data_IF_473735987334
#
_entry.id   IF_473735987334
#
_cell.length_a   1.000
_cell.length_b   1.000
_cell.length_c   1.000
_cell.angle_alpha   90.00
_cell.angle_beta   90.00
_cell.angle_gamma   90.00
#
_symmetry.space_group_name_H-M   'P 1'
#
loop_
_entity.id
_entity.type
_entity.pdbx_description
1 polymer ?
#
# COMPACT_ATOMS: atom_id res chain seq x y z
N UNK A 1 -18.30 -15.72 19.60
CA UNK A 1 -19.72 -16.00 18.71
C UNK A 1 -19.22 -15.83 17.29
N UNK A 2 -19.70 -16.99 16.34
CA UNK A 2 -19.35 -16.55 14.92
C UNK A 2 -19.89 -15.62 14.69
N UNK A 3 -20.69 -14.88 14.71
CA UNK A 3 -21.54 -13.70 13.99
C UNK A 3 -21.01 -12.54 14.98
N UNK A 4 -19.85 -12.38 15.47
CA UNK A 4 -19.26 -11.48 15.96
C UNK A 4 -18.33 -10.73 14.72
N UNK A 5 -18.53 -8.91 14.76
CA UNK A 5 -17.33 -9.18 14.02
C UNK A 5 -15.56 -8.98 14.03
N UNK A 6 -15.62 -9.29 15.57
CA UNK A 6 -13.97 -9.69 15.65
C UNK A 6 -13.64 -11.11 15.00
N UNK A 7 -14.76 -11.91 15.30
CA UNK A 7 -14.47 -13.45 15.02
C UNK A 7 -14.27 -13.39 13.17
N UNK A 8 -14.94 -12.72 12.64
CA UNK A 8 -14.50 -12.78 11.08
C UNK A 8 -13.76 -11.62 10.92
N UNK A 9 -12.88 -11.15 12.05
CA UNK A 9 -11.76 -10.12 11.85
C UNK A 9 -10.52 -11.38 11.68
N UNK A 10 -10.72 -11.96 13.09
CA UNK A 10 -9.61 -13.01 13.17
C UNK A 10 -9.68 -14.22 12.00
N UNK A 11 -10.86 -14.36 11.74
CA UNK A 11 -11.14 -15.35 10.45
C UNK A 11 -9.96 -15.00 9.35
N UNK A 12 -9.81 -13.55 9.22
CA UNK A 12 -10.10 -12.52 8.10
C UNK A 12 -7.90 -13.07 8.17
N UNK A 13 -7.75 -12.68 9.66
CA UNK A 13 -6.05 -12.68 9.71
C UNK A 13 -5.86 -14.16 9.45
N UNK A 14 -6.40 -14.60 9.92
CA UNK A 14 -5.67 -16.43 9.46
C UNK A 14 -5.68 -16.90 8.42
N UNK A 15 -6.62 -15.92 7.26
CA UNK A 15 -6.65 -16.46 6.00
C UNK A 15 -5.60 -15.37 5.15
N UNK A 16 -4.89 -14.33 5.82
CA UNK A 16 -4.46 -13.69 5.22
C UNK A 16 -2.69 -14.31 4.43
N UNK A 17 -1.95 -15.16 4.69
CA UNK A 17 -1.11 -16.03 4.52
C UNK A 17 -1.27 -16.13 2.85
N UNK A 18 -0.24 -15.90 2.24
CA UNK A 18 0.40 -16.41 0.54
C UNK A 18 -0.51 -17.73 0.57
N UNK A 19 0.05 -18.73 1.29
CA UNK A 19 -0.45 -19.76 1.77
C UNK A 19 -0.73 -20.19 3.32
N UNK A 20 -1.81 -19.89 3.21
CA UNK A 20 -2.43 -20.74 4.81
C UNK A 20 -2.17 -21.85 5.05
N UNK A 21 -2.07 -22.41 6.22
CA UNK A 21 -1.97 -23.69 6.43
C UNK A 21 -3.62 -24.14 6.51
N UNK A 22 -3.92 -25.11 6.13
CA UNK A 22 -5.19 -25.80 5.97
C UNK A 22 -5.77 -26.10 7.04
N UNK A 23 -5.09 -27.28 7.64
CA UNK A 23 -5.83 -27.40 9.04
C UNK A 23 -5.93 -25.82 10.22
N UNK A 24 -5.69 -24.51 10.30
CA UNK A 24 -5.85 -24.03 10.56
C UNK A 24 -7.27 -23.27 10.02
N UNK A 25 -7.45 -23.21 8.82
CA UNK A 25 -8.89 -22.80 8.10
C UNK A 25 -9.66 -23.90 8.40
N UNK A 26 -9.47 -25.27 8.47
CA UNK A 26 -10.54 -26.30 8.88
C UNK A 26 -10.88 -26.20 10.25
N UNK A 27 -9.83 -25.77 11.66
CA UNK A 27 -10.04 -26.00 13.00
C UNK A 27 -11.04 -24.41 12.99
N UNK A 28 -11.29 -23.64 12.28
CA UNK A 28 -12.45 -22.34 11.95
C UNK A 28 -13.80 -23.03 12.69
N UNK A 29 -14.61 -22.42 13.01
CA UNK A 29 -16.29 -22.90 13.21
C UNK A 29 -16.14 -22.77 11.86
N UNK A 30 -17.40 -23.76 11.35
CA UNK A 30 -18.47 -24.18 9.94
C UNK A 30 -18.70 -23.09 9.60
N UNK A 31 -19.59 -21.93 10.74
CA UNK A 31 -20.47 -20.87 10.18
C UNK A 31 -19.58 -19.50 9.74
N UNK A 32 -18.17 -19.67 10.40
CA UNK A 32 -17.33 -18.88 9.91
C UNK A 32 -16.56 -18.94 8.66
N UNK A 33 -16.04 -20.45 8.44
CA UNK A 33 -15.82 -21.33 7.00
C UNK A 33 -16.97 -20.79 6.07
N UNK A 34 -17.92 -20.66 6.21
CA UNK A 34 -18.75 -20.29 5.15
C UNK A 34 -19.38 -19.14 4.58
N UNK A 35 -19.12 -18.10 5.99
CA UNK A 35 -19.71 -16.83 6.01
C UNK A 35 -17.94 -15.82 5.68
N UNK A 36 -17.43 -16.35 5.72
CA UNK A 36 -15.81 -15.19 5.37
C UNK A 36 -15.70 -15.34 3.90
N UNK A 37 -15.96 -14.58 3.51
CA UNK A 37 -14.94 -13.71 1.91
C UNK A 37 -13.61 -14.63 1.85
N UNK A 38 -12.68 -13.71 3.15
CA UNK A 38 -11.14 -14.32 3.31
C UNK A 38 -10.88 -15.87 3.08
N UNK A 39 -11.49 -16.49 3.72
CA UNK A 39 -11.44 -17.68 4.09
C UNK A 39 -12.17 -18.47 2.67
N UNK A 40 -12.71 -18.16 1.90
CA UNK A 40 -13.18 -18.89 0.96
C UNK A 40 -12.19 -18.09 -0.36
N UNK A 41 -11.39 -17.26 -0.11
CA UNK A 41 -10.61 -17.12 -0.99
C UNK A 41 -9.30 -17.53 -0.62
N UNK A 42 -9.13 -17.42 0.63
CA UNK A 42 -7.79 -18.40 1.11
C UNK A 42 -7.89 -20.23 0.67
N UNK A 43 -9.08 -20.64 0.62
CA UNK A 43 -9.65 -21.89 0.17
C UNK A 43 -9.54 -21.94 -1.76
N UNK A 44 -9.73 -20.79 -2.66
CA UNK A 44 -9.64 -21.15 -3.68
C UNK A 44 -8.01 -21.18 -4.14
N UNK A 45 -7.01 -20.20 -3.39
CA UNK A 45 -5.81 -20.22 -3.70
C UNK A 45 -5.08 -21.42 -3.27
N UNK A 46 -5.28 -22.23 -1.99
CA UNK A 46 -4.91 -23.61 -1.96
C UNK A 46 -5.74 -24.58 -3.13
N UNK A 47 -6.43 -24.55 -3.55
CA UNK A 47 -7.07 -25.77 -4.67
C UNK A 47 -6.40 -25.24 -5.80
N UNK A 48 -5.58 -24.25 -6.34
CA UNK A 48 -4.65 -24.19 -7.48
C UNK A 48 -6.27 -23.14 -8.12
N UNK A 49 -6.79 -22.61 -7.85
CA UNK A 49 -7.91 -21.34 -8.13
C UNK A 49 -9.25 -21.87 -8.49
N UNK A 50 -9.45 -23.34 -8.20
CA UNK A 50 -10.86 -24.30 -8.05
C UNK A 50 -11.84 -23.79 -7.33
N UNK A 51 -13.04 -23.38 -7.95
CA UNK A 51 -13.98 -22.79 -7.16
C UNK A 51 -14.08 -20.85 -7.18
N UNK A 52 -13.09 -20.39 -7.82
CA UNK A 52 -12.86 -19.43 -8.20
C UNK A 52 -14.43 -18.21 -8.54
N UNK A 53 -14.89 -18.95 -9.61
CA UNK A 53 -16.03 -18.62 -10.01
C UNK A 53 -17.20 -18.04 -9.20
N UNK A 54 -17.17 -19.40 -7.97
CA UNK A 54 -18.55 -19.16 -7.20
C UNK A 54 -17.90 -18.27 -6.14
N UNK A 55 -16.27 -18.07 -5.83
CA UNK A 55 -16.02 -17.02 -4.45
C UNK A 55 -16.56 -16.03 -5.16
N UNK A 56 -15.98 -15.55 -6.67
CA UNK A 56 -16.18 -14.03 -6.90
C UNK A 56 -17.39 -13.65 -7.27
N UNK A 57 -18.32 -14.68 -7.80
CA UNK A 57 -19.97 -14.29 -7.38
C UNK A 57 -20.41 -14.17 -6.58
N UNK A 58 -19.68 -15.18 -5.47
CA UNK A 58 -20.90 -15.02 -3.78
C UNK A 58 -20.28 -13.61 -3.34
N UNK A 59 -19.33 -13.05 -3.27
CA UNK A 59 -18.79 -11.45 -2.60
C UNK A 59 -17.86 -10.56 -3.32
N UNK A 60 -18.67 -10.22 -4.52
CA UNK A 60 -18.04 -9.05 -5.77
C UNK A 60 -17.72 -8.24 -4.82
N UNK A 61 -17.94 -7.75 -3.80
CA UNK A 61 -17.89 -6.40 -3.03
C UNK A 61 -17.00 -6.40 -1.83
N UNK A 62 -16.50 -7.67 -1.80
CA UNK A 62 -15.56 -8.12 -0.62
C UNK A 62 -13.60 -7.91 -0.91
N UNK A 63 -13.13 -6.83 -0.25
CA UNK A 63 -11.57 -6.72 -0.41
C UNK A 63 -10.74 -7.80 -1.05
N UNK A 64 -11.09 -9.24 0.29
CA UNK A 64 -10.63 -10.29 0.16
C UNK A 64 -10.69 -11.35 -1.00
N UNK A 65 -11.80 -11.04 -1.87
CA UNK A 65 -12.15 -11.38 -2.90
C UNK A 65 -11.39 -10.72 -4.00
N UNK A 66 -11.29 -9.75 -4.12
CA UNK A 66 -10.95 -8.50 -5.14
C UNK A 66 -9.27 -9.22 -4.99
N UNK A 67 -8.51 -9.03 -4.01
CA UNK A 67 -7.19 -9.53 -3.87
C UNK A 67 -7.00 -10.99 -5.16
N UNK A 68 -7.98 -11.98 -4.36
CA UNK A 68 -8.38 -13.52 -4.81
C UNK A 68 -8.46 -13.00 -6.43
N UNK A 69 -9.25 -12.45 -7.06
CA UNK A 69 -9.15 -11.65 -8.25
C UNK A 69 -8.09 -11.52 -8.78
N UNK A 70 -7.15 -10.27 -8.30
CA UNK A 70 -6.27 -9.84 -8.50
C UNK A 70 -4.95 -11.17 -8.61
N UNK A 71 -4.91 -12.15 -7.80
CA UNK A 71 -3.99 -13.24 -7.57
C UNK A 71 -4.01 -13.86 -8.95
N UNK A 72 -5.35 -14.12 -9.26
CA UNK A 72 -5.32 -15.35 -10.26
C UNK A 72 -5.36 -14.81 -11.87
N UNK A 73 -5.02 -13.47 -11.98
CA UNK A 73 -5.41 -12.82 -12.90
C UNK A 73 -3.49 -13.00 -13.30
N UNK A 74 -2.42 -12.59 -12.53
CA UNK A 74 -1.28 -12.25 -12.15
C UNK A 74 -0.46 -13.62 -12.21
N UNK A 75 -1.33 -14.75 -11.92
CA UNK A 75 -0.96 -16.15 -12.23
C UNK A 75 -1.06 -16.37 -13.83
N UNK A 76 -2.39 -15.88 -14.41
CA UNK A 76 -2.96 -16.26 -15.53
C UNK A 76 -1.79 -15.47 -16.46
N UNK A 77 -1.11 -14.06 -16.48
CA UNK A 77 0.03 -13.38 -16.97
C UNK A 77 1.13 -14.30 -16.75
N UNK A 78 1.56 -14.69 -15.40
CA UNK A 78 2.94 -15.29 -15.66
C UNK A 78 2.55 -16.50 -16.37
N UNK A 79 1.75 -17.30 -16.76
CA UNK A 79 2.12 -18.81 -17.01
C UNK A 79 1.41 -17.72 -18.98
N UNK A 80 1.67 -16.86 -19.24
CA UNK A 80 0.89 -16.28 -20.71
C UNK A 80 -0.32 -16.40 -21.24
N UNK A 81 -1.08 -16.97 -20.01
CA UNK A 81 -2.70 -17.04 -20.32
C UNK A 81 -3.55 -15.43 -20.24
N UNK A 82 -3.27 -14.51 -21.55
CA UNK A 82 -3.72 -13.45 -21.61
C UNK A 82 -5.48 -13.28 -21.71
N UNK A 83 -5.88 -14.41 -22.01
CA UNK A 83 -7.39 -14.56 -22.63
C UNK A 83 -7.83 -14.40 -21.03
N UNK A 84 -6.97 -15.18 -20.07
CA UNK A 84 -7.91 -15.36 -18.83
C UNK A 84 -7.80 -14.55 -18.11
N UNK A 85 -6.24 -14.00 -17.64
CA UNK A 85 -6.05 -12.80 -17.47
C UNK A 85 -6.88 -11.46 -17.58
N UNK A 86 -7.25 -10.91 -19.01
CA UNK A 86 -8.28 -10.12 -19.56
C UNK A 86 -9.48 -10.80 -19.30
N UNK A 87 -10.32 -12.16 -19.05
CA UNK A 87 -11.78 -11.94 -18.71
C UNK A 87 -11.68 -11.72 -16.86
N UNK A 88 -10.68 -12.29 -16.22
CA UNK A 88 -10.66 -11.89 -14.85
C UNK A 88 -10.70 -10.73 -14.43
N UNK A 89 -10.10 -9.61 -15.64
CA UNK A 89 -9.81 -8.45 -14.94
C UNK A 89 -11.24 -7.77 -15.69
N UNK A 90 -12.15 -8.25 -16.47
CA UNK A 90 -13.06 -7.35 -16.83
C UNK A 90 -14.36 -7.79 -16.21
N UNK A 91 -14.31 -8.87 -15.10
CA UNK A 91 -15.39 -8.99 -14.34
C UNK A 91 -15.59 -7.36 -13.46
N UNK A 92 -16.47 -6.78 -13.70
CA UNK A 92 -17.03 -5.63 -13.41
C UNK A 92 -17.99 -5.93 -11.90
N UNK A 93 -17.93 -5.51 -10.58
CA UNK A 93 -19.06 -5.21 -9.88
C UNK A 93 -20.58 -4.20 -10.33
N UNK A 94 -21.40 -5.00 -10.45
CA UNK A 94 -22.62 -4.33 -11.34
C UNK A 94 -22.60 -2.93 -9.51
N UNK A 95 -22.28 -2.88 -8.24
CA UNK A 95 -22.55 -2.21 -7.46
C UNK A 95 -21.44 -0.58 -7.59
N UNK A 96 -20.90 -0.61 -8.64
CA UNK A 96 -19.48 0.39 -8.81
C UNK A 96 -18.16 0.10 -8.93
N UNK A 97 -17.53 1.07 -9.30
CA UNK A 97 -15.91 1.18 -9.50
C UNK A 97 -15.02 0.04 -8.32
N UNK A 98 -14.20 -0.13 -8.05
CA UNK A 98 -13.39 -0.91 -7.06
C UNK A 98 -12.73 0.35 -6.79
N UNK A 99 -12.41 0.60 -5.79
CA UNK A 99 -11.65 1.62 -4.49
C UNK A 99 -10.34 1.81 -5.83
N UNK A 100 -10.13 3.54 -5.59
CA UNK A 100 -8.71 3.81 -6.45
C UNK A 100 -7.84 2.90 -6.80
N UNK A 101 -7.14 2.65 -5.70
CA UNK A 101 -5.76 1.94 -5.91
C UNK A 101 -5.69 0.65 -6.51
N UNK A 102 -6.99 -0.37 -6.83
CA UNK A 102 -7.71 -1.79 -6.89
C UNK A 102 -7.92 -1.33 -8.37
N UNK A 103 -8.44 -0.07 -8.73
CA UNK A 103 -9.41 -0.21 -10.16
C UNK A 103 -7.93 0.46 -10.76
N UNK A 104 -7.28 1.47 -10.83
CA UNK A 104 -5.84 2.25 -11.36
C UNK A 104 -5.03 0.57 -11.82
N UNK A 105 -5.09 -0.07 -10.39
CA UNK A 105 -4.49 -1.34 -11.00
C UNK A 105 -5.34 -2.28 -12.12
N UNK A 106 -5.75 -2.55 -11.62
CA UNK A 106 -7.04 -3.17 -12.63
C UNK A 106 -7.15 -3.01 -14.27
N UNK A 107 -7.37 -1.65 -14.51
CA UNK A 107 -7.95 -0.94 -15.74
C UNK A 107 -6.15 -0.81 -15.98
N UNK A 108 -5.26 -0.99 -15.61
CA UNK A 108 -3.90 -0.95 -16.80
C UNK A 108 -3.69 -2.35 -16.63
N UNK A 109 -3.61 -3.52 -16.05
CA UNK A 109 -3.11 -4.77 -16.25
C UNK A 109 -4.41 -5.30 -17.35
N UNK A 110 -5.43 -4.67 -17.66
CA UNK A 110 -6.42 -4.70 -18.52
C UNK A 110 -6.50 -4.17 -19.76
N UNK A 111 -5.62 -3.41 -19.71
CA UNK A 111 -5.13 -3.06 -21.14
C UNK A 111 -3.98 -3.66 -21.45
N UNK A 112 -3.17 -3.89 -20.63
CA UNK A 112 -1.87 -4.71 -21.41
C UNK A 112 -2.30 -6.31 -21.77
N UNK A 113 -3.17 -7.05 -20.82
CA UNK A 113 -3.89 -7.88 -21.64
C UNK A 113 -4.29 -7.87 -22.77
N UNK A 114 -5.23 -7.00 -23.39
CA UNK A 114 -6.12 -6.39 -24.26
C UNK A 114 -4.79 -6.26 -25.23
N UNK A 115 -3.53 -5.68 -25.01
CA UNK A 115 -2.35 -5.45 -26.24
C UNK A 115 -1.92 -6.77 -26.46
N UNK A 116 -1.69 -7.68 -25.50
CA UNK A 116 -0.55 -8.71 -25.33
C UNK A 116 -1.76 -9.27 -26.71
N UNK A 117 -3.16 -9.16 -26.75
CA UNK A 117 -4.23 -10.45 -27.71
C UNK A 117 -4.49 -9.48 -28.95
N UNK A 118 -3.87 -8.45 -29.12
CA UNK A 118 -3.91 -7.53 -30.64
C UNK A 118 -4.95 -6.35 -30.71
N UNK A 119 -5.64 -6.69 -29.37
CA UNK A 119 -6.84 -5.33 -29.36
C UNK A 119 -6.12 -4.28 -28.93
N UNK A 120 -5.61 -3.66 -29.93
CA UNK A 120 -5.10 -2.53 -29.75
C UNK A 120 -5.75 -1.77 -29.24
N UNK A 121 -6.68 -1.21 -29.72
CA UNK A 121 -7.67 -0.15 -29.90
C UNK A 121 -8.63 -0.23 -28.46
N UNK A 122 -8.53 -1.56 -28.46
CA UNK A 122 -9.39 -1.53 -26.96
C UNK A 122 -8.47 -1.20 -25.73
N UNK A 123 -7.19 -1.53 -26.11
CA UNK A 123 -6.20 -1.23 -25.02
C UNK A 123 -5.85 0.34 -24.71
N UNK A 124 -5.98 1.37 -25.64
CA UNK A 124 -5.74 2.11 -25.67
C UNK A 124 -6.90 3.36 -24.88
N UNK A 125 -8.07 2.89 -25.23
CA UNK A 125 -9.12 3.28 -24.61
C UNK A 125 -9.40 3.20 -23.42
N UNK A 126 -8.72 2.26 -23.01
CA UNK A 126 -8.84 1.36 -21.69
C UNK A 126 -7.84 1.90 -20.66
N UNK A 127 -6.77 2.58 -21.65
CA UNK A 127 -5.34 3.69 -20.46
C UNK A 127 -6.27 4.90 -20.65
N UNK A 128 -6.59 5.11 -21.82
CA UNK A 128 -7.18 7.12 -21.83
C UNK A 128 -8.24 7.24 -20.98
N UNK A 129 -9.15 6.18 -20.69
CA UNK A 129 -10.33 6.18 -18.87
C UNK A 129 -9.30 5.63 -17.67
N UNK A 130 -8.19 5.56 -17.46
CA UNK A 130 -7.27 5.20 -16.57
C UNK A 130 -7.02 6.96 -16.87
N UNK A 131 -6.14 7.46 -17.61
CA UNK A 131 -5.40 8.14 -17.20
C UNK A 131 -6.65 9.40 -16.99
N UNK A 132 -7.95 9.58 -17.60
CA UNK A 132 -9.04 10.41 -17.28
C UNK A 132 -9.33 10.36 -15.79
N UNK A 133 -9.89 8.61 -15.37
CA UNK A 133 -10.42 8.89 -14.49
C UNK A 133 -9.22 9.57 -13.05
N UNK A 134 -8.34 9.27 -12.62
CA UNK A 134 -7.57 9.20 -11.79
C UNK A 134 -6.27 10.25 -12.20
N UNK A 135 -6.23 11.28 -11.28
CA UNK A 135 -5.22 12.12 -11.29
C UNK A 135 -3.75 12.17 -11.26
N UNK A 136 -3.30 10.92 -10.60
CA UNK A 136 -2.12 10.76 -10.10
C UNK A 136 -2.16 8.89 -9.94
N UNK A 137 -1.02 8.72 -9.54
CA UNK A 137 -0.27 7.56 -9.19
C UNK A 137 0.27 6.30 -10.30
N UNK A 138 0.96 5.39 -10.08
CA UNK A 138 2.38 4.90 -10.76
C UNK A 138 1.46 4.18 -11.99
N UNK A 139 0.08 3.54 -11.83
CA UNK A 139 -1.05 2.94 -13.29
C UNK A 139 -1.11 3.65 -13.84
N UNK A 140 -1.48 4.86 -13.64
CA UNK A 140 -1.65 6.15 -14.30
C UNK A 140 -0.21 6.63 -15.32
N UNK A 141 0.69 6.75 -14.57
CA UNK A 141 2.18 6.97 -15.24
C UNK A 141 2.46 6.08 -16.24
N UNK A 142 2.21 4.40 -15.80
CA UNK A 142 2.14 3.52 -16.62
C UNK A 142 1.84 3.75 -17.93
N UNK A 143 0.45 3.87 -17.36
CA UNK A 143 -0.48 3.98 -18.71
C UNK A 143 -0.48 5.13 -19.96
N UNK A 144 -0.12 5.96 -19.04
CA UNK A 144 0.83 6.91 -19.98
C UNK A 144 2.13 6.63 -21.00
N UNK A 145 2.74 6.01 -20.26
CA UNK A 145 3.81 5.41 -20.89
C UNK A 145 3.57 4.28 -22.22
N UNK A 146 3.07 3.69 -21.83
CA UNK A 146 2.37 2.56 -23.08
C UNK A 146 1.64 3.63 -24.12
N UNK A 147 1.23 4.63 -23.78
CA UNK A 147 0.56 5.29 -24.99
C UNK A 147 1.77 6.59 -25.68
N UNK A 148 3.10 6.77 -25.29
CA UNK A 148 3.91 7.53 -24.98
C UNK A 148 3.70 8.60 -24.88
N UNK A 149 3.13 8.65 -23.75
CA UNK A 149 2.61 10.40 -23.55
C UNK A 149 3.29 10.47 -21.50
N UNK A 150 4.30 9.55 -21.15
CA UNK A 150 5.00 10.11 -19.99
C UNK A 150 6.01 10.40 -20.09
N UNK A 151 6.32 11.36 -19.14
CA UNK A 151 7.63 12.22 -18.86
C UNK A 151 8.48 11.18 -18.14
N UNK A 152 9.52 11.13 -18.53
CA UNK A 152 10.56 10.33 -17.68
C UNK A 152 10.59 10.11 -16.02
N UNK A 153 10.61 9.59 -15.46
CA UNK A 153 10.79 9.51 -13.75
C UNK A 153 12.10 9.64 -13.74
N UNK A 154 12.27 11.03 -12.88
CA UNK A 154 13.11 11.74 -12.73
C UNK A 154 13.46 12.04 -10.81
N UNK A 155 14.33 10.70 -10.25
CA UNK A 155 14.40 10.47 -8.40
C UNK A 155 14.87 12.14 -8.21
N UNK A 156 16.00 12.38 -9.04
CA UNK A 156 16.50 13.83 -8.65
C UNK A 156 16.80 15.45 -8.99
N UNK A 157 15.14 14.81 -9.86
CA UNK A 157 14.32 16.64 -10.17
C UNK A 157 13.82 17.02 -8.96
N UNK A 158 14.01 18.46 -8.80
CA UNK A 158 13.48 19.37 -7.73
C UNK A 158 12.43 19.15 -7.76
N UNK A 159 11.41 18.42 -6.67
CA UNK A 159 10.29 17.96 -5.74
C UNK A 159 9.39 20.36 -6.55
N UNK A 160 8.20 19.96 -7.15
CA UNK A 160 7.48 20.61 -7.23
C UNK A 160 7.30 21.64 -5.54
N UNK A 161 7.33 22.74 -5.38
CA UNK A 161 6.47 23.65 -4.06
C UNK A 161 5.63 22.42 -3.42
N UNK A 162 6.07 22.66 -2.02
CA UNK A 162 4.68 22.00 -1.70
C UNK A 162 3.72 22.97 -0.42
N UNK A 163 2.58 23.04 -1.00
CA UNK A 163 1.70 23.34 0.33
C UNK A 163 1.83 23.58 1.34
N UNK A 164 2.02 24.32 2.43
CA UNK A 164 1.62 24.43 3.99
C UNK A 164 0.75 23.27 4.14
N UNK A 165 0.86 22.61 5.06
CA UNK A 165 -0.57 21.51 5.79
C UNK A 165 -1.21 22.95 6.05
N UNK A 166 -2.60 22.71 5.68
CA UNK A 166 -3.46 23.48 6.63
C UNK A 166 -4.20 22.54 7.33
N UNK A 167 -4.03 23.36 9.08
CA UNK A 167 -5.27 22.06 10.15
C UNK A 167 -6.25 22.11 9.49
N UNK A 168 -6.81 20.63 9.92
CA UNK A 168 -7.59 19.78 9.50
C UNK A 168 -8.62 19.32 10.58
N UNK A 169 -10.06 19.83 10.72
CA UNK A 169 -10.40 19.13 11.91
C UNK A 169 -11.23 17.81 12.07
N UNK A 170 -10.55 17.55 13.27
CA UNK A 170 -10.92 15.74 13.73
C UNK A 170 -11.78 15.36 12.89
N UNK A 171 -13.28 15.95 13.33
CA UNK A 171 -14.49 15.40 12.97
C UNK A 171 -15.29 14.18 13.85
N UNK A 172 -14.60 13.84 14.76
CA UNK A 172 -15.10 12.88 16.08
C UNK A 172 -16.51 13.47 16.22
N UNK A 173 -17.46 12.41 16.27
CA UNK A 173 -18.57 12.29 17.36
C UNK A 173 -18.70 13.03 18.73
N UNK A 174 -17.54 12.93 19.47
CA UNK A 174 -17.20 13.70 20.63
C UNK A 174 -16.74 14.98 20.70
N UNK A 175 -16.95 15.97 21.40
CA UNK A 175 -16.93 17.08 20.96
C UNK A 175 -15.23 17.18 22.15
N UNK A 176 -15.74 16.96 23.31
CA UNK A 176 -14.04 16.89 24.10
C UNK A 176 -13.00 16.43 23.37
N UNK A 177 -12.94 15.23 22.48
CA UNK A 177 -11.92 14.75 21.06
C UNK A 177 -11.87 16.07 20.40
N UNK A 178 -12.60 16.74 19.70
CA UNK A 178 -12.60 17.41 18.95
C UNK A 178 -11.42 19.32 19.30
N UNK A 179 -12.19 19.48 21.07
CA UNK A 179 -11.80 20.61 21.01
C UNK A 179 -9.90 20.35 21.47
N UNK A 180 -9.65 19.43 22.08
CA UNK A 180 -8.46 18.50 22.45
C UNK A 180 -7.42 18.45 21.04
N UNK A 181 -8.16 18.38 20.13
CA UNK A 181 -7.23 18.17 19.08
C UNK A 181 -7.47 19.79 18.17
N UNK A 182 -8.52 20.24 18.87
CA UNK A 182 -7.81 21.71 17.99
C UNK A 182 -7.18 22.53 18.46
N UNK A 183 -6.64 22.33 20.07
CA UNK A 183 -5.57 22.66 21.36
C UNK A 183 -4.45 22.58 21.11
N UNK A 184 -4.30 20.85 19.81
CA UNK A 184 -2.92 20.11 19.65
C UNK A 184 -2.62 19.23 20.49
N UNK A 185 -3.68 19.16 21.80
CA UNK A 185 -3.31 18.25 23.08
C UNK A 185 -3.46 16.91 22.74
N UNK A 186 -2.85 16.35 21.83
CA UNK A 186 -3.24 15.07 20.52
C UNK A 186 -2.79 13.24 21.32
N UNK A 187 -2.38 13.67 22.69
CA UNK A 187 -2.27 12.28 23.92
C UNK A 187 -3.56 12.74 24.31
N UNK A 188 -4.31 13.57 24.97
CA UNK A 188 -5.31 13.80 25.88
C UNK A 188 -6.24 13.68 24.90
N UNK A 189 -6.29 13.82 23.71
CA UNK A 189 -7.56 13.77 22.68
C UNK A 189 -7.21 12.38 22.36
N UNK A 190 -6.78 11.32 22.24
CA UNK A 190 -6.81 9.97 22.13
C UNK A 190 -7.20 9.32 23.07
N UNK A 191 -6.53 9.69 24.69
CA UNK A 191 -7.12 9.00 25.67
C UNK A 191 -8.63 9.35 26.07
N UNK A 192 -8.62 10.77 25.48
CA UNK A 192 -10.75 10.99 25.69
C UNK A 192 -11.65 9.89 24.44
N UNK A 193 -10.65 9.87 23.47
CA UNK A 193 -11.11 8.58 22.61
C UNK A 193 -11.19 7.20 22.77
N UNK A 194 -10.47 6.68 23.40
CA UNK A 194 -10.05 5.57 23.80
C UNK A 194 -11.64 5.12 25.39
N UNK A 195 -11.58 6.25 26.13
CA UNK A 195 -12.48 6.30 27.20
C UNK A 195 -13.63 6.22 26.73
N UNK A 196 -14.11 6.86 25.40
CA UNK A 196 -15.69 5.72 24.92
C UNK A 196 -15.82 5.01 23.91
N UNK A 197 -14.46 4.27 23.14
CA UNK A 197 -14.87 3.61 22.54
C UNK A 197 -15.27 2.15 23.11
N UNK A 198 -16.59 1.58 22.50
CA UNK A 198 -16.82 0.27 23.37
C UNK A 198 -15.90 -0.86 22.35
N UNK A 199 -15.41 -1.91 23.03
CA UNK A 199 -14.65 -2.62 22.20
C UNK A 199 -16.01 -3.60 21.55
N UNK A 200 -17.15 -3.80 21.53
CA UNK A 200 -17.73 -4.89 21.23
C UNK A 200 -18.57 -4.47 20.29
N UNK A 201 -18.47 -2.71 19.57
CA UNK A 201 -19.57 -1.91 18.58
C UNK A 201 -18.18 -1.57 17.78
N UNK A 202 -17.94 -1.55 16.79
CA UNK A 202 -16.97 -1.18 15.63
C UNK A 202 -17.69 0.08 15.00
N UNK A 203 -16.43 0.94 15.31
CA UNK A 203 -17.14 2.44 15.37
C UNK A 203 -17.15 2.63 13.61
N UNK A 204 -17.85 3.25 13.40
CA UNK A 204 -18.85 3.60 11.96
C UNK A 204 -17.35 4.59 11.12
N UNK A 205 -17.27 4.19 9.98
CA UNK A 205 -16.31 4.54 9.14
C UNK A 205 -15.49 6.15 9.51
N UNK A 206 -16.32 7.55 9.64
CA UNK A 206 -16.24 8.58 10.12
C UNK A 206 -15.31 8.79 11.51
N UNK A 207 -15.58 7.83 12.39
CA UNK A 207 -14.92 7.56 13.77
C UNK A 207 -13.84 6.86 13.64
N UNK A 208 -13.69 6.10 12.49
CA UNK A 208 -12.64 5.41 12.15
C UNK A 208 -11.14 6.34 11.95
N UNK A 209 -11.69 7.25 10.58
CA UNK A 209 -11.27 7.99 10.15
C UNK A 209 -10.53 8.76 11.48
N UNK A 210 -10.78 9.45 12.19
CA UNK A 210 -10.88 9.97 13.22
C UNK A 210 -9.76 9.27 14.66
N UNK A 211 -9.86 7.94 14.37
CA UNK A 211 -8.70 7.56 15.36
C UNK A 211 -7.86 6.86 14.92
N UNK A 212 -7.85 6.78 13.13
CA UNK A 212 -6.80 6.68 12.91
C UNK A 212 -5.78 7.79 12.61
N UNK A 213 -5.87 9.07 12.74
CA UNK A 213 -5.74 9.92 12.57
C UNK A 213 -4.79 10.76 13.80
N UNK A 214 -6.05 10.16 15.03
CA UNK A 214 -4.90 9.97 16.36
C UNK A 214 -4.12 9.47 16.48
N UNK A 215 -3.91 8.26 15.89
CA UNK A 215 -3.20 7.18 16.36
C UNK A 215 -1.82 7.47 15.41
N UNK A 216 -1.97 8.15 14.25
CA UNK A 216 -0.56 8.81 13.93
C UNK A 216 -0.26 10.09 14.50
N UNK A 217 -1.00 10.79 15.06
CA UNK A 217 -1.01 12.20 15.48
C UNK A 217 0.13 11.57 17.37
N UNK A 218 -0.50 10.56 17.36
CA UNK A 218 0.12 10.28 18.51
C UNK A 218 1.52 9.12 18.48
N UNK A 219 2.28 8.43 17.15
CA UNK A 219 3.16 8.07 17.22
C UNK A 219 3.24 6.75 16.61
N UNK A 220 1.42 5.75 16.82
CA UNK A 220 1.35 4.89 16.58
C UNK A 220 1.04 4.69 15.04
N UNK A 221 1.79 4.53 14.11
CA UNK A 221 1.66 4.91 13.00
C UNK A 221 1.48 3.54 12.42
N UNK A 222 2.26 2.64 12.32
CA UNK A 222 1.86 1.64 11.89
C UNK A 222 0.17 0.84 11.50
N UNK A 223 -0.46 0.83 13.31
CA UNK A 223 -1.77 0.68 12.98
C UNK A 223 -2.84 2.09 12.80
N UNK A 224 -1.89 3.55 12.73
CA UNK A 224 -3.11 4.35 12.18
C UNK A 224 -2.95 4.13 10.76
N UNK A 225 -1.47 3.71 9.90
CA UNK A 225 -1.60 3.22 8.93
C UNK A 225 -2.51 2.33 7.97
N UNK A 226 -2.40 1.47 9.10
CA UNK A 226 -2.81 0.23 8.07
C UNK A 226 -4.32 0.15 7.87
N UNK A 227 -5.19 1.08 9.13
CA UNK A 227 -6.44 1.55 9.35
C UNK A 227 -7.23 2.22 8.52
N UNK A 228 -6.16 3.18 8.10
CA UNK A 228 -6.36 3.97 7.37
C UNK A 228 -6.64 3.65 5.73
N UNK A 229 -5.89 2.36 5.44
CA UNK A 229 -5.69 2.29 4.12
C UNK A 229 -7.11 1.14 4.12
N UNK A 230 -7.24 -0.19 5.49
CA UNK A 230 -8.71 -0.76 4.98
C UNK A 230 -9.73 0.01 5.06
N UNK A 231 -9.68 1.14 5.41
CA UNK A 231 -10.86 2.07 5.72
C UNK A 231 -11.09 2.26 4.14
N UNK A 232 -10.02 2.80 3.53
CA UNK A 232 -10.27 3.46 2.23
C UNK A 232 -10.51 2.37 1.03
N UNK A 233 -10.53 0.93 1.81
CA UNK A 233 -11.14 -0.29 1.00
C UNK A 233 -12.87 -0.60 1.25
N UNK A 234 -12.82 -0.44 2.03
CA UNK A 234 -14.41 -0.42 2.96
C UNK A 234 -15.19 0.45 2.71
N UNK A 235 -15.15 1.64 3.21
CA UNK A 235 -15.96 3.08 3.33
C UNK A 235 -16.87 3.03 1.68
N UNK A 236 -17.88 2.76 2.07
CA UNK A 236 -18.58 3.20 0.58
C UNK A 236 -19.04 4.36 0.77
N UNK A 237 -19.62 5.10 0.11
CA UNK A 237 -20.03 6.35 -0.64
C UNK A 237 -19.44 7.52 0.79
N UNK A 238 -18.06 7.92 0.45
CA UNK A 238 -17.69 8.94 1.30
C UNK A 238 -18.10 9.98 0.38
N UNK A 239 -18.03 11.29 1.30
CA UNK A 239 -18.18 12.64 0.67
C UNK A 239 -16.57 13.20 -0.19
N UNK A 240 -16.69 13.63 -0.83
CA UNK A 240 -15.40 14.65 -1.58
C UNK A 240 -14.66 15.25 -0.10
N UNK A 241 -15.04 15.53 1.03
CA UNK A 241 -14.29 16.07 1.74
C UNK A 241 -13.74 15.10 2.32
N UNK A 242 -14.31 13.64 2.62
CA UNK A 242 -14.12 12.85 3.51
C UNK A 242 -13.31 12.07 2.79
N UNK A 243 -13.49 11.63 1.47
CA UNK A 243 -12.32 10.77 0.45
C UNK A 243 -11.13 11.85 0.78
N UNK A 244 -11.36 13.37 0.13
CA UNK A 244 -10.12 14.01 0.07
C UNK A 244 -9.11 13.80 1.67
N UNK A 245 -9.84 14.03 2.96
CA UNK A 245 -9.42 13.73 3.93
C UNK A 245 -8.53 11.99 4.52
N UNK A 246 -9.26 11.49 4.06
CA UNK A 246 -8.76 9.88 4.13
C UNK A 246 -7.42 9.80 3.07
N UNK A 247 -7.74 10.69 2.11
CA UNK A 247 -6.80 10.63 1.20
C UNK A 247 -5.12 10.76 1.89
N UNK A 248 -5.11 12.09 2.44
CA UNK A 248 -4.34 12.83 2.91
C UNK A 248 -3.39 12.06 4.18
N UNK A 249 -4.57 11.67 4.97
CA UNK A 249 -4.45 11.12 6.45
C UNK A 249 -3.35 10.05 6.03
N UNK A 250 -3.40 9.15 4.97
CA UNK A 250 -2.80 8.09 4.16
C UNK A 250 -1.08 8.43 3.87
N UNK A 251 -0.96 9.65 3.40
CA UNK A 251 0.31 10.30 3.08
C UNK A 251 0.53 11.30 4.52
N UNK A 252 0.74 10.99 5.78
CA UNK A 252 1.13 11.80 6.89
C UNK A 252 2.71 12.66 6.51
N UNK A 253 2.75 13.46 7.48
CA UNK A 253 3.93 14.24 6.67
C UNK A 253 4.90 14.67 7.98
N UNK A 254 5.55 12.97 8.25
CA UNK A 254 6.53 12.47 9.33
C UNK A 254 7.77 12.90 8.98
N UNK A 255 9.17 13.12 10.11
CA UNK A 255 10.23 13.13 10.15
C UNK A 255 11.08 14.44 8.86
N UNK A 256 9.55 14.91 8.87
CA UNK A 256 9.97 16.64 7.79
C UNK A 256 11.64 17.09 7.18
N UNK A 257 12.01 17.13 8.81
CA UNK A 257 13.34 17.72 8.57
C UNK A 257 14.17 17.03 8.43
N UNK A 258 14.25 15.54 8.93
CA UNK A 258 15.32 14.50 8.71
C UNK A 258 15.70 13.92 7.06
N UNK A 259 13.92 13.76 6.71
CA UNK A 259 13.39 13.67 5.48
C UNK A 259 14.71 14.69 4.27
N UNK A 260 13.99 15.72 4.60
CA UNK A 260 14.62 16.76 3.70
C UNK A 260 16.16 17.23 3.70
N UNK A 261 16.92 16.91 5.08
CA UNK A 261 18.07 17.10 5.40
C UNK A 261 19.04 15.95 4.26
N UNK A 262 18.53 14.72 4.76
CA UNK A 262 19.18 13.43 4.13
C UNK A 262 18.98 13.54 2.72
N UNK A 263 17.49 13.64 1.46
CA UNK A 263 17.50 14.25 0.50
C UNK A 263 18.32 14.98 0.17
N UNK A 264 18.64 16.60 1.01
CA UNK A 264 19.57 17.56 0.05
C UNK A 264 21.18 17.03 0.25
N UNK A 265 21.57 16.53 1.26
CA UNK A 265 22.85 15.84 1.14
C UNK A 265 23.12 14.75 0.03
N UNK A 266 22.53 13.62 -0.64
CA UNK A 266 22.37 13.11 -1.48
C UNK A 266 21.54 13.63 -2.72
N UNK A 267 21.11 14.92 -3.23
CA UNK A 267 20.47 15.12 -4.21
C UNK A 267 19.39 14.32 -4.87
N UNK A 268 18.46 13.89 -3.96
CA UNK A 268 17.41 13.02 -3.92
C UNK A 268 16.05 14.04 -3.50
N UNK A 269 15.27 13.60 -4.18
CA UNK A 269 13.45 14.21 -4.25
C UNK A 269 13.27 13.48 -2.18
N UNK A 270 13.00 14.26 -1.68
CA UNK A 270 12.52 14.04 -0.03
C UNK A 270 11.38 12.97 -0.34
N UNK A 271 10.21 13.03 -1.34
CA UNK A 271 8.94 12.38 -1.66
C UNK A 271 9.37 11.21 -1.77
N UNK A 272 10.74 10.75 -2.30
CA UNK A 272 11.23 9.21 -2.59
C UNK A 272 11.75 8.56 -1.16
N UNK A 273 12.10 9.58 -0.31
CA UNK A 273 12.77 8.87 0.86
C UNK A 273 11.28 8.49 2.00
N UNK A 274 10.50 9.23 1.76
CA UNK A 274 8.78 9.62 2.45
C UNK A 274 8.72 8.20 1.98
N UNK A 275 8.48 8.20 0.80
CA UNK A 275 7.63 6.98 -0.18
C UNK A 275 7.70 5.68 0.64
N UNK A 276 9.49 5.06 0.54
CA UNK A 276 10.24 4.55 0.97
C UNK A 276 10.08 4.06 2.36
N UNK A 277 10.04 4.94 3.01
CA UNK A 277 9.99 4.93 4.18
C UNK A 277 8.28 4.33 4.98
N UNK A 278 7.17 5.19 3.99
CA UNK A 278 6.15 4.20 4.13
C UNK A 278 5.60 2.99 3.81
N UNK A 279 6.67 2.94 2.91
CA UNK A 279 6.52 1.06 2.44
C UNK A 279 7.17 -0.03 3.33
N UNK A 280 8.08 0.59 3.72
CA UNK A 280 8.81 -0.13 4.62
C UNK A 280 8.74 -0.22 5.95
N UNK A 281 8.22 0.52 6.72
CA UNK A 281 8.07 0.48 8.12
C UNK A 281 6.61 1.13 8.47
N UNK A 282 6.12 2.05 7.51
CA UNK A 282 4.64 2.85 8.13
C UNK A 282 5.45 3.41 9.05
N UNK A 283 6.89 4.58 8.95
CA UNK A 283 7.48 5.30 9.78
C UNK A 283 7.89 5.44 10.61
N UNK A 284 7.72 3.82 11.52
CA UNK A 284 8.02 3.46 12.81
C UNK A 284 9.13 3.11 13.01
N UNK A 285 10.01 4.16 13.98
CA UNK A 285 11.58 3.87 13.92
C UNK A 285 11.90 2.51 14.68
N UNK A 286 10.75 2.26 15.55
CA UNK A 286 11.28 0.82 16.66
C UNK A 286 11.24 -0.18 15.67
N UNK A 287 11.04 -0.31 14.32
CA UNK A 287 10.59 -1.90 13.50
C UNK A 287 12.00 -2.51 13.24
N UNK A 288 11.90 -3.46 14.01
CA UNK A 288 13.37 -4.66 13.19
C UNK A 288 12.16 -5.61 12.47
N UNK A 289 12.41 -5.90 11.23
CA UNK A 289 11.64 -7.44 10.69
C UNK A 289 12.49 -8.41 11.10
N UNK A 290 12.18 -9.47 10.15
CA UNK A 290 12.07 -10.97 10.72
C UNK A 290 13.55 -10.97 10.37
N UNK A 291 14.17 -10.40 8.72
CA UNK A 291 15.68 -10.42 8.69
C UNK A 291 16.21 -9.44 8.96
N UNK A 292 15.60 -9.21 10.25
CA UNK A 292 17.29 -7.89 11.27
C UNK A 292 16.84 -6.67 10.28
N UNK A 293 16.42 -5.91 9.58
CA UNK A 293 16.48 -4.68 8.63
C UNK A 293 15.56 -3.78 10.09
N UNK A 294 16.46 -2.65 10.19
CA UNK A 294 15.77 -1.78 11.31
C UNK A 294 15.85 -0.33 10.72
N UNK A 295 14.31 0.19 11.60
CA UNK A 295 14.35 1.69 11.70
C UNK A 295 13.46 1.65 10.42
N UNK A 296 13.28 3.29 10.35
CA UNK A 296 12.06 3.92 8.97
C UNK A 296 12.34 3.29 7.71
N UNK A 297 13.84 3.30 7.25
CA UNK A 297 14.06 3.01 6.07
C UNK A 297 14.52 1.17 5.59
N UNK A 298 14.18 0.83 6.72
CA UNK A 298 14.61 -0.81 7.07
C UNK A 298 16.12 -1.04 6.48
N UNK A 299 17.09 -0.63 7.13
CA UNK A 299 18.26 -1.19 6.85
C UNK A 299 18.70 -1.94 7.18
N UNK A 300 19.85 -3.27 6.58
CA UNK A 300 20.76 -4.20 7.50
C UNK A 300 21.44 -3.50 7.78
N UNK A 301 21.72 -3.88 9.01
CA UNK A 301 23.14 -3.40 9.78
C UNK A 301 24.48 -3.39 8.71
N UNK A 302 24.06 -4.15 7.87
CA UNK A 302 25.83 -4.64 6.77
C UNK A 302 25.63 -3.47 6.22
N UNK A 303 24.70 -3.16 5.24
CA UNK A 303 24.10 -2.45 4.59
C UNK A 303 24.24 -0.78 4.94
N UNK A 304 23.81 -0.74 6.34
CA UNK A 304 24.25 0.65 7.11
C UNK A 304 25.55 0.68 7.48
N UNK A 305 26.22 0.18 7.87
CA UNK A 305 27.93 0.04 8.12
C UNK A 305 28.59 0.37 6.73
N UNK A 306 28.18 -0.57 5.99
CA UNK A 306 28.57 0.14 4.14
C UNK A 306 28.64 1.59 4.62
N UNK A 307 27.22 1.80 4.07
CA UNK A 307 26.93 3.40 4.09
C UNK A 307 27.47 4.01 4.87
N UNK A 308 28.06 3.94 6.34
CA UNK A 308 28.29 4.77 7.51
C UNK A 308 29.43 5.00 7.18
N UNK A 309 30.67 4.16 6.57
CA UNK A 309 32.10 3.32 6.54
C UNK A 309 33.08 2.91 7.60
N UNK A 310 31.67 2.82 9.15
CA UNK A 310 32.13 1.74 10.38
C UNK A 310 30.60 1.38 10.95
N UNK A 311 31.21 0.22 11.79
CA UNK A 311 29.74 -0.18 12.68
C UNK A 311 28.73 0.08 13.03
N UNK A 312 27.63 -0.39 12.90
CA UNK A 312 26.11 0.45 12.73
C UNK A 312 26.00 -0.23 14.17
N UNK A 313 24.88 0.18 15.29
CA UNK A 313 24.06 -0.38 16.05
C UNK A 313 22.81 -0.63 15.89
N UNK A 314 22.06 -1.19 16.38
CA UNK A 314 20.44 -1.32 16.43
C UNK A 314 19.95 -0.18 17.39
N UNK A 315 20.80 0.52 18.19
CA UNK A 315 19.77 2.01 18.71
C UNK A 315 20.30 2.87 17.53
N UNK A 316 21.53 3.12 16.78
CA UNK A 316 22.25 4.12 16.03
C UNK A 316 20.48 3.97 14.89
N UNK A 317 20.30 2.79 14.67
CA UNK A 317 19.72 2.35 13.18
C UNK A 317 17.85 2.88 13.72
N UNK A 318 17.71 2.97 15.11
CA UNK A 318 16.29 2.95 15.30
C UNK A 318 15.80 4.76 15.75
N UNK A 319 17.13 5.63 15.43
CA UNK A 319 17.15 7.09 15.47
C UNK A 319 16.73 7.25 13.78
N UNK A 320 15.71 7.81 13.86
CA UNK A 320 15.27 8.55 12.68
C UNK A 320 16.19 9.70 11.54
N UNK A 321 16.98 10.09 12.12
CA UNK A 321 18.00 10.93 11.96
C UNK A 321 19.21 10.23 10.51
N UNK A 322 19.75 9.56 11.14
CA UNK A 322 20.52 8.44 11.29
C UNK A 322 20.19 7.60 10.09
N UNK A 323 18.90 7.31 10.33
CA UNK A 323 18.06 6.18 9.50
C UNK A 323 17.88 6.36 7.98
N UNK A 324 17.70 7.65 7.87
CA UNK A 324 16.91 8.53 7.11
C UNK A 324 18.54 8.44 5.89
N UNK A 325 19.39 9.20 6.50
CA UNK A 325 20.73 9.68 6.57
C UNK A 325 21.72 8.18 5.35
N UNK A 326 21.67 7.32 5.98
CA UNK A 326 22.53 6.16 5.28
C UNK A 326 21.26 5.54 4.58
N UNK A 327 19.93 5.17 4.58
CA UNK A 327 19.26 4.89 3.55
C UNK A 327 18.82 5.52 2.35
N UNK A 328 18.93 7.23 2.47
CA UNK A 328 19.12 7.89 1.33
C UNK A 328 20.59 7.78 0.50
N UNK A 329 22.17 7.69 1.17
CA UNK A 329 23.50 7.21 1.01
C UNK A 329 23.37 6.17 0.12
N UNK A 330 22.52 4.92 0.55
CA UNK A 330 22.34 3.69 -0.21
C UNK A 330 21.15 3.65 -1.07
N UNK A 331 20.31 4.33 -1.12
CA UNK A 331 19.85 4.76 -2.45
C UNK A 331 20.08 5.60 -3.79
N UNK A 332 21.54 6.65 -2.76
CA UNK A 332 21.75 7.02 -3.91
C UNK A 332 22.81 6.53 -4.95
N UNK A 333 24.26 5.40 -4.14
CA UNK A 333 24.90 4.35 -4.42
C UNK A 333 23.70 3.50 -5.81
N UNK A 334 22.72 2.66 -5.47
CA UNK A 334 21.53 2.27 -6.37
C UNK A 334 21.18 3.17 -7.40
N UNK A 335 21.36 4.29 -7.05
CA UNK A 335 20.82 5.19 -8.69
C UNK A 335 22.12 5.14 -9.66
N UNK A 336 23.26 5.52 -8.74
CA UNK A 336 24.68 6.07 -9.34
C UNK A 336 24.83 4.03 -10.24
N UNK A 337 24.77 2.92 -9.36
CA UNK A 337 25.25 1.33 -10.22
C UNK A 337 23.98 1.16 -11.36
N UNK A 338 22.92 2.31 -11.09
CA UNK A 338 22.15 1.71 -12.29
C UNK A 338 21.93 2.77 -13.36
N UNK A 339 22.61 3.54 -13.56
CA UNK A 339 22.48 5.01 -14.44
C UNK A 339 21.25 5.75 -14.38
N UNK A 340 20.90 5.78 -13.17
CA UNK A 340 19.59 6.42 -12.75
C UNK A 340 18.44 6.14 -12.86
N UNK A 341 18.68 4.86 -13.42
CA UNK A 341 17.37 4.15 -13.83
C UNK A 341 16.11 3.96 -12.64
N UNK A 342 15.36 4.40 -12.40
CA UNK A 342 14.48 4.25 -11.13
C UNK A 342 13.93 3.27 -10.96
N UNK A 343 13.55 2.39 -11.35
CA UNK A 343 12.77 0.89 -11.22
C UNK A 343 14.38 0.03 -11.06
N UNK A 344 14.96 0.04 -11.55
CA UNK A 344 16.20 -0.76 -10.77
C UNK A 344 16.48 -0.66 -9.69
N UNK A 345 16.74 0.71 -9.42
CA UNK A 345 17.41 1.41 -8.27
C UNK A 345 16.58 1.04 -6.91
N UNK A 346 14.79 1.17 -7.23
CA UNK A 346 14.14 0.83 -6.38
C UNK A 346 13.75 -0.78 -5.88
N UNK A 347 13.57 -1.33 -6.98
CA UNK A 347 13.73 -3.02 -7.00
C UNK A 347 15.31 -3.31 -5.89
N UNK A 348 16.28 -2.96 -6.34
CA UNK A 348 17.21 -3.17 -5.50
C UNK A 348 17.21 -3.09 -4.25
N UNK A 349 16.79 -1.67 -3.89
CA UNK A 349 16.49 -1.36 -2.26
C UNK A 349 15.98 -2.42 -1.84
N UNK A 350 15.23 -2.94 -2.21
CA UNK A 350 14.21 -4.21 -1.64
C UNK A 350 14.83 -5.42 -1.61
N UNK A 351 15.47 -5.86 -3.12
CA UNK A 351 15.67 -7.47 -3.32
C UNK A 351 17.46 -7.64 -3.14
N UNK A 352 18.20 -6.42 -3.28
CA UNK A 352 18.68 -6.45 -2.96
C UNK A 352 19.76 -6.52 -4.66
N UNK A 353 20.82 -5.12 -5.32
CA UNK A 353 21.21 -5.42 -6.44
C UNK A 353 21.41 -6.67 -6.90
N UNK A 354 22.34 -7.26 -6.27
CA UNK A 354 22.54 -8.89 -7.48
C UNK A 354 21.70 -9.77 -7.63
N UNK A 355 20.53 -9.46 -7.02
CA UNK A 355 18.90 -10.16 -7.57
C UNK A 355 18.48 -9.68 -8.81
N UNK A 356 18.32 -8.62 -8.90
CA UNK A 356 18.04 -7.54 -9.88
C UNK A 356 18.83 -7.85 -11.15
N UNK A 357 20.18 -7.70 -10.68
CA UNK A 357 21.23 -7.79 -11.87
C UNK A 357 21.19 -9.33 -12.49
N UNK A 358 20.55 -10.28 -12.06
CA UNK A 358 20.14 -11.63 -12.53
C UNK A 358 18.94 -11.80 -13.03
N UNK A 359 18.14 -10.52 -12.57
CA UNK A 359 16.58 -10.60 -13.69
C UNK A 359 17.00 -10.24 -15.27
N UNK A 360 15.95 -11.03 -16.23
CA UNK A 360 16.33 -11.48 -17.57
C UNK A 360 16.19 -10.03 -17.83
N UNK A 361 16.85 -9.59 -18.88
CA UNK A 361 16.94 -8.34 -19.76
C UNK A 361 15.41 -8.16 -20.12
N UNK A 362 14.62 -7.33 -20.39
CA UNK A 362 13.42 -7.48 -21.08
C UNK A 362 13.41 -7.66 -22.35
N UNK A 363 13.33 -8.48 -23.26
CA UNK A 363 13.48 -8.67 -24.86
C UNK A 363 13.07 -7.89 -25.25
N UNK A 364 13.34 -6.71 -26.43
CA UNK A 364 12.89 -5.62 -27.06
C UNK A 364 11.25 -5.93 -27.36
N UNK A 365 10.45 -7.02 -27.40
CA UNK A 365 9.31 -7.96 -27.45
C UNK A 365 8.46 -7.80 -26.20
N UNK A 366 9.25 -7.02 -25.15
CA UNK A 366 8.76 -6.68 -23.88
C UNK A 366 8.48 -5.55 -23.70
N UNK A 367 8.68 -4.35 -24.18
CA UNK A 367 8.70 -2.85 -24.17
C UNK A 367 7.56 -2.88 -25.43
#
# INVERSE_FOLDING_TARGET
HPNHPASLEAARILSEPLNPEPGVLDALPTALQERSAAVTAARVRLAGGNGADAALSRWPNDPDVWQLQWDLAREAFLAGNWERARDLLKRHNEDGPLPSPLETRRLFWLGLSQKQLGETAKAERTWRRLIEAFPGGYYRWRAMEQLGMAEPLDLRAPAPPRESPTWQPLNSHNNLVNELWRLGQVHAAWEAWQAQADPAIPPPPEERLAEGRLRLAVGDTWMGLDQLWWLSLRWRDPSCQQRSLLHRSQFPRLFEAEIETAAKQEGLQANLLRAIAKQESRFAPGVVSPAGAVGVMQLLPSTAAEMAGEPTSTPMLKDPANNFELGARYLNQLLEQWENDPFRSIASYNAGPGAVASWAQPTDQDK
#
